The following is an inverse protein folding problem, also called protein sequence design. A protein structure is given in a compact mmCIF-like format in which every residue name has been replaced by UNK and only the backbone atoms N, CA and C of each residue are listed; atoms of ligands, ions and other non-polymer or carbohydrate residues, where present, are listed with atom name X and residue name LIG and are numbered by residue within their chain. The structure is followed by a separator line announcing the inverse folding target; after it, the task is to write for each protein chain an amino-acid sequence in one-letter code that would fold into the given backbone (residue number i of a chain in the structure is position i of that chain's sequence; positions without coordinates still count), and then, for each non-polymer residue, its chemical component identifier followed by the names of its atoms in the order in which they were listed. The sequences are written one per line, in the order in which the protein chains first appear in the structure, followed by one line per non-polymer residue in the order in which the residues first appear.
data_IF_862425372579
#
_entry.id   IF_862425372579
#
_cell.length_a   1.000
_cell.length_b   1.000
_cell.length_c   1.000
_cell.angle_alpha   90.00
_cell.angle_beta   90.00
_cell.angle_gamma   90.00
#
_symmetry.space_group_name_H-M   'P 1'
#
loop_
_entity.id
_entity.type
_entity.pdbx_description
1 polymer ?
#
# COMPACT_ATOMS: atom_id res chain seq x y z
N UNK A 1 7.91 -19.23 24.32
CA UNK A 1 8.51 -18.07 24.19
C UNK A 1 8.23 -16.77 23.72
N UNK A 2 7.89 -15.85 23.75
CA UNK A 2 7.70 -14.64 22.59
C UNK A 2 8.88 -13.68 22.81
N UNK A 3 9.56 -13.50 21.33
CA UNK A 3 10.55 -12.43 21.36
C UNK A 3 10.19 -11.35 20.43
N UNK A 4 10.18 -10.12 21.26
CA UNK A 4 10.31 -8.72 20.59
C UNK A 4 11.02 -8.15 20.17
N UNK A 5 11.90 -7.55 19.23
CA UNK A 5 13.14 -6.91 18.75
C UNK A 5 12.27 -5.69 17.91
N UNK A 6 13.30 -4.68 18.46
CA UNK A 6 12.86 -3.82 17.29
C UNK A 6 14.11 -2.78 16.70
N UNK A 7 14.09 -3.18 15.24
CA UNK A 7 14.88 -2.88 14.21
C UNK A 7 15.56 -1.74 14.50
N UNK A 8 14.94 -0.43 15.08
CA UNK A 8 15.13 0.71 15.11
C UNK A 8 16.35 1.04 16.21
N UNK A 9 16.30 0.83 17.65
CA UNK A 9 17.08 0.48 18.50
C UNK A 9 17.82 -0.32 18.58
N UNK A 10 18.08 -1.63 17.42
CA UNK A 10 19.15 -2.05 16.82
C UNK A 10 20.15 -1.01 16.35
N UNK A 11 19.73 -0.39 15.32
CA UNK A 11 20.51 0.61 14.47
C UNK A 11 21.23 1.67 15.32
N UNK A 12 20.34 2.02 15.95
CA UNK A 12 20.69 3.12 17.10
C UNK A 12 22.34 2.55 17.96
N UNK A 13 22.05 1.56 18.56
CA UNK A 13 23.13 1.10 18.94
C UNK A 13 24.00 1.07 18.61
N UNK A 14 24.25 0.13 17.05
CA UNK A 14 25.30 0.06 15.95
C UNK A 14 25.65 1.64 15.68
N UNK A 15 25.14 2.48 15.32
CA UNK A 15 25.53 3.86 15.37
C UNK A 15 26.41 4.38 16.36
N UNK A 16 26.19 4.63 17.55
CA UNK A 16 26.61 4.50 19.08
C UNK A 16 27.83 3.61 19.01
N UNK A 17 27.90 2.78 18.71
CA UNK A 17 29.11 1.83 18.32
C UNK A 17 30.13 2.43 17.50
N UNK A 18 29.67 2.68 16.29
CA UNK A 18 30.44 3.22 15.39
C UNK A 18 30.90 4.71 15.57
N UNK A 19 30.65 5.67 16.61
CA UNK A 19 30.59 6.89 16.78
C UNK A 19 29.41 7.67 15.82
N UNK A 20 28.69 7.39 15.24
CA UNK A 20 27.68 8.23 14.07
C UNK A 20 27.21 9.05 14.73
N UNK A 21 27.31 9.70 14.54
CA UNK A 21 25.85 11.09 15.33
C UNK A 21 24.50 10.96 14.48
N UNK A 22 23.50 10.90 15.34
CA UNK A 22 22.12 11.06 15.07
C UNK A 22 21.26 11.66 16.09
N UNK A 23 19.91 12.35 15.55
CA UNK A 23 19.16 12.34 16.43
C UNK A 23 17.71 11.66 16.47
N UNK A 24 17.50 11.49 17.89
CA UNK A 24 16.18 10.15 17.95
C UNK A 24 15.28 10.71 16.88
N UNK A 25 14.07 10.13 16.85
CA UNK A 25 12.73 10.24 16.92
C UNK A 25 12.28 8.93 17.58
N UNK A 26 10.84 8.79 18.15
CA UNK A 26 10.64 7.61 19.10
C UNK A 26 10.94 6.58 17.47
N UNK A 27 11.09 5.21 17.74
CA UNK A 27 11.58 4.19 16.49
C UNK A 27 11.58 5.11 15.42
N UNK A 28 12.85 5.80 15.31
CA UNK A 28 13.34 6.53 14.17
C UNK A 28 14.59 7.26 14.26
N UNK A 29 14.70 7.85 13.22
CA UNK A 29 16.15 8.91 12.83
C UNK A 29 15.51 10.30 12.40
N UNK A 30 15.56 11.49 13.17
CA UNK A 30 15.13 12.59 12.66
C UNK A 30 16.38 13.37 11.64
N UNK A 31 17.48 12.62 11.96
CA UNK A 31 18.78 13.36 11.42
C UNK A 31 19.61 12.46 11.79
N UNK A 32 21.34 12.31 11.06
CA UNK A 32 22.57 11.43 11.03
C UNK A 32 23.59 12.12 10.02
N UNK A 33 24.14 11.82 10.70
CA UNK A 33 25.63 12.47 10.19
C UNK A 33 26.45 11.45 8.91
N UNK A 34 26.09 10.40 8.76
CA UNK A 34 26.20 9.53 7.45
C UNK A 34 24.92 8.61 7.51
N UNK A 35 24.11 9.32 6.56
CA UNK A 35 22.63 8.10 6.23
C UNK A 35 23.03 7.36 5.35
N UNK A 36 24.16 6.87 4.73
CA UNK A 36 24.43 5.86 3.76
C UNK A 36 25.15 4.75 5.05
N UNK A 37 25.77 5.51 5.88
CA UNK A 37 26.38 3.92 6.92
C UNK A 37 25.28 3.60 7.57
N UNK A 38 24.33 4.66 7.85
CA UNK A 38 23.05 4.29 8.79
C UNK A 38 22.04 2.63 7.50
N UNK A 39 22.15 3.49 6.60
CA UNK A 39 21.13 2.72 6.03
C UNK A 39 21.83 1.35 5.64
N UNK A 40 23.38 1.34 5.45
CA UNK A 40 24.22 -0.06 4.87
C UNK A 40 24.29 -0.45 6.79
N UNK A 41 23.91 -0.37 7.92
CA UNK A 41 23.78 -0.72 9.32
C UNK A 41 22.06 -1.59 9.20
N UNK A 42 21.08 -0.67 8.73
CA UNK A 42 19.98 -1.36 8.51
C UNK A 42 19.91 -2.23 7.91
N UNK A 43 20.71 -2.63 6.58
CA UNK A 43 20.41 -3.49 5.72
C UNK A 43 21.76 -4.90 6.39
N UNK A 44 22.30 -4.98 7.15
CA UNK A 44 22.90 -5.64 8.26
C UNK A 44 21.77 -6.83 8.43
N UNK A 45 21.01 -5.92 9.21
CA UNK A 45 20.04 -6.67 10.30
C UNK A 45 19.53 -7.97 9.22
N UNK A 46 19.49 -8.97 10.09
CA UNK A 46 19.12 -10.21 9.46
C UNK A 46 19.04 -10.80 10.69
N UNK A 47 17.69 -12.40 9.48
CA UNK A 47 17.87 -13.65 10.44
C UNK A 47 19.12 -13.90 11.69
N UNK A 48 20.26 -13.60 11.37
CA UNK A 48 21.18 -14.17 12.00
C UNK A 48 21.23 -13.69 13.24
N UNK A 49 21.17 -11.89 13.24
CA UNK A 49 20.86 -11.28 14.51
C UNK A 49 19.76 -11.72 15.65
N UNK A 50 18.99 -11.82 14.84
CA UNK A 50 17.62 -12.88 15.72
C UNK A 50 18.06 -14.35 16.66
N UNK A 51 18.79 -15.07 15.55
CA UNK A 51 19.19 -16.25 16.25
C UNK A 51 20.36 -16.05 16.91
N UNK A 52 21.03 -15.07 16.80
CA UNK A 52 22.07 -14.63 17.64
C UNK A 52 21.93 -13.96 19.02
N UNK A 53 20.58 -13.23 18.92
CA UNK A 53 20.16 -12.96 20.39
C UNK A 53 19.52 -13.59 20.91
N UNK A 54 18.59 -14.49 20.45
CA UNK A 54 18.05 -15.72 21.01
C UNK A 54 18.76 -16.77 21.80
N UNK A 55 20.23 -17.19 21.17
CA UNK A 55 20.83 -17.89 21.47
C UNK A 55 21.74 -17.64 22.30
N UNK A 56 21.60 -16.12 22.93
CA UNK A 56 22.35 -15.41 24.03
C UNK A 56 21.47 -15.48 25.15
N UNK A 57 20.12 -15.60 25.38
CA UNK A 57 19.49 -15.41 26.35
C UNK A 57 18.92 -16.74 26.66
N UNK A 58 18.86 -18.09 25.81
CA UNK A 58 18.15 -18.88 26.19
C UNK A 58 19.18 -19.59 26.99
N UNK A 59 20.73 -19.32 27.15
CA UNK A 59 21.48 -19.68 27.85
C UNK A 59 21.49 -19.43 29.28
N UNK A 60 20.65 -18.19 29.55
CA UNK A 60 20.54 -17.63 30.57
C UNK A 60 19.28 -17.30 31.43
N UNK A 61 18.29 -17.87 30.21
CA UNK A 61 16.62 -17.92 30.90
C UNK A 61 16.44 -19.43 30.99
N UNK A 62 15.59 -19.59 32.17
CA UNK A 62 14.98 -21.07 32.36
C UNK A 62 14.40 -21.60 31.25
N UNK A 63 14.97 -22.91 31.00
CA UNK A 63 14.30 -24.05 29.77
C UNK A 63 13.54 -25.23 30.37
N UNK A 64 12.20 -25.27 29.91
CA UNK A 64 11.26 -26.34 29.93
C UNK A 64 12.20 -27.85 28.92
N UNK A 65 13.42 -27.48 28.48
CA UNK A 65 13.77 -28.42 27.89
C UNK A 65 14.68 -29.16 28.68
N UNK A 66 15.06 -30.22 29.18
CA UNK A 66 16.64 -30.71 30.78
C UNK A 66 17.50 -31.20 29.60
N UNK A 67 18.16 -31.49 29.96
CA UNK A 67 19.66 -31.56 29.63
C UNK A 67 19.42 -33.26 28.40
N UNK A 68 18.61 -34.31 29.26
CA UNK A 68 18.52 -35.51 28.88
C UNK A 68 17.95 -35.16 27.28
N UNK A 69 16.69 -34.42 27.45
CA UNK A 69 16.17 -33.45 26.23
C UNK A 69 16.85 -32.84 25.04
N UNK A 70 17.66 -31.99 25.41
CA UNK A 70 19.02 -31.34 24.40
C UNK A 70 19.76 -32.89 24.07
N UNK A 71 20.51 -33.43 24.59
CA UNK A 71 20.82 -34.70 24.38
C UNK A 71 20.37 -35.82 23.49
N UNK A 72 19.02 -35.81 23.06
CA UNK A 72 17.74 -36.48 22.74
C UNK A 72 17.53 -35.58 21.25
N UNK A 73 18.42 -34.16 20.83
CA UNK A 73 18.49 -33.30 19.90
C UNK A 73 17.00 -32.44 19.99
N UNK A 74 16.09 -32.33 20.73
CA UNK A 74 15.44 -31.71 21.08
C UNK A 74 15.53 -30.27 20.66
N UNK A 75 15.71 -28.90 20.62
CA UNK A 75 16.00 -27.93 20.18
C UNK A 75 15.17 -26.57 19.40
N UNK A 76 14.93 -25.56 20.23
CA UNK A 76 13.99 -24.80 19.14
C UNK A 76 14.49 -24.28 17.82
N UNK A 77 13.22 -24.19 17.51
CA UNK A 77 13.13 -23.20 15.82
C UNK A 77 12.14 -22.08 16.41
N UNK A 78 12.80 -20.89 15.96
CA UNK A 78 12.30 -19.79 15.90
C UNK A 78 11.16 -19.57 14.42
N UNK A 79 10.05 -18.73 14.46
CA UNK A 79 8.93 -18.76 14.05
C UNK A 79 8.71 -17.10 14.00
N UNK A 80 8.27 -16.43 12.81
CA UNK A 80 7.49 -15.60 12.78
C UNK A 80 6.38 -15.46 13.26
N UNK A 81 5.98 -14.26 13.97
CA UNK A 81 4.99 -14.04 14.52
C UNK A 81 4.33 -12.95 13.53
N UNK A 82 5.40 -11.95 13.84
CA UNK A 82 4.72 -10.29 12.95
C UNK A 82 5.93 -9.58 12.83
N UNK A 83 6.29 -9.14 11.40
CA UNK A 83 7.62 -8.68 11.11
C UNK A 83 7.29 -7.33 10.20
N UNK A 84 7.88 -6.34 10.48
CA UNK A 84 7.74 -4.67 10.28
C UNK A 84 8.79 -4.35 9.17
N UNK A 85 8.44 -3.35 8.76
CA UNK A 85 9.49 -2.79 7.40
C UNK A 85 8.81 -1.23 7.81
N UNK A 86 9.72 -0.58 8.43
CA UNK A 86 9.52 0.69 8.09
C UNK A 86 10.08 1.83 6.87
N UNK A 87 9.65 2.76 6.31
CA UNK A 87 10.43 3.61 5.35
C UNK A 87 9.86 4.87 5.82
N UNK A 88 10.92 5.49 6.73
CA UNK A 88 10.41 6.96 6.83
C UNK A 88 11.49 8.11 6.29
N UNK A 89 10.40 9.22 5.67
CA UNK A 89 11.06 10.15 5.06
C UNK A 89 10.70 11.56 6.26
N UNK A 90 11.68 12.38 6.23
CA UNK A 90 12.76 13.63 7.02
C UNK A 90 12.39 14.12 5.67
N UNK A 91 11.19 15.51 6.65
CA UNK A 91 11.34 16.57 5.54
C UNK A 91 12.08 17.46 6.34
N UNK A 92 12.55 18.01 5.33
CA UNK A 92 13.36 19.62 5.44
C UNK A 92 12.61 20.95 5.83
N UNK A 93 11.14 20.73 5.49
CA UNK A 93 10.30 21.55 5.44
C UNK A 93 9.00 20.52 6.54
N UNK A 94 8.81 20.68 7.56
CA UNK A 94 8.10 19.41 7.68
C UNK A 94 6.67 20.32 7.87
N UNK A 95 6.34 21.48 7.87
CA UNK A 95 4.68 21.95 7.32
C UNK A 95 4.36 21.65 5.59
N UNK A 96 5.78 21.57 4.96
CA UNK A 96 4.90 21.29 3.91
C UNK A 96 5.07 19.85 3.43
N UNK A 97 5.65 19.19 4.25
CA UNK A 97 5.65 17.61 4.02
C UNK A 97 4.20 16.95 4.86
N UNK A 98 3.60 17.93 5.76
CA UNK A 98 1.96 18.04 6.68
C UNK A 98 1.30 18.07 5.58
N UNK A 99 1.27 19.63 5.07
CA UNK A 99 0.35 20.09 4.10
C UNK A 99 0.12 18.41 2.18
N UNK A 100 1.54 18.32 2.22
CA UNK A 100 0.96 17.58 1.09
C UNK A 100 0.43 16.53 1.65
N UNK A 101 0.33 15.57 2.91
CA UNK A 101 -0.01 14.10 3.55
C UNK A 101 -1.00 14.56 3.62
N UNK A 102 -1.78 15.84 4.48
CA UNK A 102 -3.06 15.95 4.49
C UNK A 102 -3.89 16.07 2.95
N UNK A 103 -3.19 16.90 2.12
CA UNK A 103 -3.89 17.17 0.72
C UNK A 103 -3.92 15.83 0.37
N UNK A 104 -2.77 14.85 0.53
CA UNK A 104 -3.26 13.37 0.01
C UNK A 104 -4.15 12.24 0.70
N UNK A 105 -4.05 12.24 1.96
CA UNK A 105 -5.18 11.98 2.42
C UNK A 105 -6.97 12.43 1.91
N UNK A 106 -6.89 13.75 2.09
CA UNK A 106 -7.79 14.26 1.23
C UNK A 106 -8.38 14.02 -0.21
N UNK A 107 -7.35 13.72 -1.08
CA UNK A 107 -7.66 13.17 -2.31
C UNK A 107 -7.52 11.31 -2.30
N UNK A 108 -7.25 10.77 -0.97
CA UNK A 108 -7.54 9.32 -1.31
C UNK A 108 -8.92 8.93 -0.08
N UNK A 109 -9.60 9.84 0.46
CA UNK A 109 -10.08 9.77 1.52
C UNK A 109 -11.85 9.29 0.63
N UNK A 110 -11.68 10.20 -0.62
CA UNK A 110 -13.06 9.74 -1.94
C UNK A 110 -12.62 7.78 -1.91
N UNK A 111 -11.47 7.84 -1.93
CA UNK A 111 -11.43 5.86 -2.34
C UNK A 111 -11.61 5.63 -0.91
N UNK A 112 -11.60 6.13 0.03
CA UNK A 112 -12.16 5.91 1.48
C UNK A 112 -13.69 5.48 1.97
N UNK A 113 -14.46 6.04 0.95
CA UNK A 113 -16.05 5.84 1.39
C UNK A 113 -16.12 4.21 1.65
N UNK A 114 -16.66 3.72 2.56
CA UNK A 114 -16.70 2.77 3.21
C UNK A 114 -16.48 1.06 3.09
N UNK A 115 -17.42 1.31 1.50
CA UNK A 115 -17.96 0.00 0.60
C UNK A 115 -16.76 -0.20 -0.09
N UNK A 116 -15.51 0.84 -0.60
CA UNK A 116 -14.84 0.36 -1.38
C UNK A 116 -13.33 0.15 -1.32
N UNK A 117 -12.70 -0.37 -0.26
CA UNK A 117 -11.84 -0.83 0.84
C UNK A 117 -11.28 -2.00 0.45
N UNK A 118 -11.52 -3.22 0.08
CA UNK A 118 -11.12 -4.53 0.45
C UNK A 118 -9.95 -4.99 -1.14
N UNK A 119 -9.29 -4.14 -1.42
CA UNK A 119 -8.97 -5.03 -2.76
C UNK A 119 -7.08 -5.59 -2.32
N UNK A 120 -6.29 -4.83 -0.96
CA UNK A 120 -5.48 -4.45 -1.09
C UNK A 120 -3.93 -5.23 -1.65
N UNK A 121 -4.16 -6.32 -2.26
CA UNK A 121 -2.85 -7.26 -1.38
C UNK A 121 -2.94 -8.63 -2.40
N UNK A 122 -2.99 -9.01 -3.74
CA UNK A 122 -2.23 -9.87 -4.30
C UNK A 122 -2.63 -11.26 -4.87
N UNK A 123 -3.46 -11.71 -3.95
CA UNK A 123 -3.79 -13.34 -4.55
C UNK A 123 -5.42 -13.83 -4.76
N UNK A 124 -5.33 -14.88 -5.69
CA UNK A 124 -7.02 -15.57 -5.90
C UNK A 124 -7.78 -15.87 -4.93
N UNK A 125 -8.78 -15.11 -5.30
CA UNK A 125 -10.12 -15.57 -4.15
C UNK A 125 -10.83 -16.57 -4.64
N UNK A 126 -10.95 -17.76 -3.53
CA UNK A 126 -12.01 -19.13 -4.32
C UNK A 126 -12.82 -18.84 -2.61
N UNK A 127 -14.30 -19.60 -2.86
CA UNK A 127 -15.24 -19.91 -2.07
C UNK A 127 -14.77 -20.37 -0.67
N UNK A 128 -13.65 -21.05 -0.13
CA UNK A 128 -12.67 -21.22 0.68
C UNK A 128 -11.93 -20.45 1.19
N UNK A 129 -11.58 -19.22 1.01
CA UNK A 129 -10.51 -17.86 1.90
C UNK A 129 -11.30 -18.15 2.32
N UNK A 130 -10.30 -18.03 3.95
CA UNK A 130 -11.30 -17.45 5.11
C UNK A 130 -10.60 -16.13 5.77
N UNK A 131 -10.78 -14.99 6.16
CA UNK A 131 -10.54 -13.54 6.80
C UNK A 131 -11.42 -12.45 6.21
N UNK A 132 -11.23 -11.24 7.38
CA UNK A 132 -12.44 -9.98 6.99
C UNK A 132 -10.76 -8.78 6.23
N UNK A 133 -11.69 -8.51 5.34
CA UNK A 133 -10.69 -7.04 4.59
C UNK A 133 -11.29 -6.02 5.00
N UNK A 134 -10.45 -4.56 5.16
CA UNK A 134 -10.91 -3.68 5.55
C UNK A 134 -9.87 -2.24 5.52
N UNK A 135 -9.95 -1.14 5.26
CA UNK A 135 -9.23 -0.13 4.98
C UNK A 135 -9.64 0.73 5.96
N UNK A 136 -9.10 1.52 6.70
CA UNK A 136 -8.99 2.65 7.85
C UNK A 136 -8.73 3.60 8.18
N UNK A 137 -9.22 4.59 7.30
CA UNK A 137 -8.83 6.22 7.87
C UNK A 137 -9.04 6.42 9.88
N UNK A 138 -7.71 6.65 10.04
CA UNK A 138 -8.13 6.48 11.38
C UNK A 138 -7.69 7.69 11.84
N UNK A 139 -8.41 9.01 12.29
CA UNK A 139 -8.63 10.15 12.44
C UNK A 139 -8.17 10.19 14.02
N UNK A 140 -7.43 9.71 14.86
CA UNK A 140 -7.08 9.97 16.43
C UNK A 140 -6.74 11.47 16.58
N UNK A 141 -7.32 11.97 17.17
CA UNK A 141 -6.93 13.64 17.39
C UNK A 141 -6.88 14.36 16.32
N UNK A 142 -5.57 15.05 15.92
CA UNK A 142 -4.73 16.25 15.05
C UNK A 142 -4.08 15.48 14.15
N UNK A 143 -3.88 14.04 14.24
CA UNK A 143 -3.00 13.58 13.37
C UNK A 143 -3.25 12.52 12.15
N UNK A 144 -3.83 12.36 11.09
CA UNK A 144 -4.28 11.39 10.22
C UNK A 144 -3.65 10.43 10.07
N UNK A 145 -3.74 9.09 9.86
CA UNK A 145 -3.44 8.22 9.57
C UNK A 145 -4.61 7.45 8.15
N UNK A 146 -2.98 6.47 7.22
CA UNK A 146 -3.74 5.98 6.09
C UNK A 146 -3.21 4.50 6.68
N UNK A 147 -4.49 3.60 6.75
CA UNK A 147 -4.26 2.11 7.42
C UNK A 147 -5.26 1.33 6.28
N UNK A 148 -4.46 0.29 5.46
CA UNK A 148 -5.20 -0.86 4.65
C UNK A 148 -4.41 -1.78 4.71
N UNK A 149 -5.36 -3.16 4.78
CA UNK A 149 -5.40 -4.36 5.55
C UNK A 149 -5.33 -5.47 4.56
N UNK A 150 -4.19 -6.31 4.33
CA UNK A 150 -4.22 -7.87 3.98
C UNK A 150 -4.84 -8.48 4.62
N UNK A 151 -5.64 -9.73 4.62
CA UNK A 151 -5.64 -10.57 5.13
C UNK A 151 -5.00 -10.57 6.69
N UNK A 152 -4.37 -10.97 7.36
CA UNK A 152 -3.99 -10.86 8.52
C UNK A 152 -2.85 -9.83 8.96
N UNK A 153 -2.32 -9.26 7.83
CA UNK A 153 -1.20 -7.61 7.73
C UNK A 153 -1.74 -6.64 7.29
N UNK A 154 -0.87 -5.34 7.52
CA UNK A 154 -1.15 -3.95 7.25
C UNK A 154 -0.13 -3.55 6.85
N UNK A 155 -0.56 -2.25 6.21
CA UNK A 155 0.36 -1.34 5.16
C UNK A 155 -0.17 0.66 6.34
N UNK A 156 0.43 0.82 7.08
CA UNK A 156 0.42 1.90 8.24
C UNK A 156 0.76 3.17 7.75
N UNK A 157 0.38 4.66 7.22
CA UNK A 157 1.05 5.74 6.56
C UNK A 157 0.80 7.10 7.79
N UNK A 158 2.14 7.82 8.39
CA UNK A 158 1.38 8.83 9.41
C UNK A 158 2.30 9.73 9.49
N UNK A 159 1.81 10.96 9.68
CA UNK A 159 2.78 11.97 9.65
C UNK A 159 3.56 11.53 11.18
N UNK A 160 4.64 11.59 11.53
CA UNK A 160 5.19 11.13 12.90
C UNK A 160 5.92 12.12 13.65
N UNK A 161 5.43 13.04 14.66
CA UNK A 161 6.13 13.90 15.13
C UNK A 161 5.99 15.20 14.73
N UNK A 162 5.01 15.67 13.83
CA UNK A 162 5.06 16.47 12.97
C UNK A 162 6.43 16.89 11.71
N UNK A 163 6.95 16.03 11.70
CA UNK A 163 8.29 16.22 10.84
C UNK A 163 8.73 14.98 9.68
N UNK A 164 8.01 13.92 10.26
CA UNK A 164 8.61 12.65 9.21
C UNK A 164 7.16 12.01 8.83
N UNK A 165 7.31 11.50 7.13
CA UNK A 165 6.46 10.65 6.63
C UNK A 165 6.70 8.98 7.14
N UNK A 166 6.23 8.50 7.92
CA UNK A 166 6.48 6.99 7.72
C UNK A 166 5.33 6.34 7.46
N UNK A 167 5.86 5.59 6.92
CA UNK A 167 4.96 4.00 6.00
C UNK A 167 5.52 2.95 6.68
N UNK A 168 4.98 1.82 7.32
CA UNK A 168 5.18 0.45 7.62
C UNK A 168 4.53 -0.58 7.37
N UNK A 169 4.70 -1.10 6.94
CA UNK A 169 4.19 -2.85 6.58
C UNK A 169 4.71 -3.69 7.79
N UNK A 170 3.12 -4.34 8.06
CA UNK A 170 2.92 -4.76 9.39
C UNK A 170 2.92 -6.34 8.78
N UNK A 171 3.50 -7.39 8.79
CA UNK A 171 3.27 -9.17 8.32
C UNK A 171 2.74 -9.80 9.75
N UNK A 172 1.44 -10.13 9.70
CA UNK A 172 1.17 -10.90 10.99
C UNK A 172 0.99 -12.50 10.44
N UNK A 173 1.08 -12.80 9.20
CA UNK A 173 0.77 -14.06 8.73
C UNK A 173 1.69 -14.42 7.60
N UNK A 174 3.07 -14.97 7.61
CA UNK A 174 3.96 -15.28 5.95
C UNK A 174 3.73 -15.84 5.59
N UNK A 175 2.36 -16.74 5.49
CA UNK A 175 1.52 -17.42 4.78
C UNK A 175 1.00 -16.79 4.23
N UNK A 176 0.51 -15.75 4.32
CA UNK A 176 -0.50 -14.36 3.60
C UNK A 176 0.32 -14.63 2.03
N UNK A 177 1.80 -14.51 2.28
CA UNK A 177 2.78 -13.84 1.26
C UNK A 177 3.33 -15.32 -0.05
N UNK A 178 2.72 -17.06 0.97
CA UNK A 178 4.01 -17.61 0.66
C UNK A 178 4.77 -18.30 0.84
N UNK A 179 5.07 -17.30 1.72
CA UNK A 179 6.71 -17.71 2.43
C UNK A 179 6.15 -18.54 3.84
N UNK A 180 7.33 -19.51 3.91
CA UNK A 180 7.84 -20.42 5.44
C UNK A 180 7.67 -19.51 6.14
N UNK A 181 6.82 -20.04 7.39
CA UNK A 181 7.18 -19.28 8.97
C UNK A 181 8.61 -19.20 9.59
N UNK A 182 8.97 -20.37 9.37
CA UNK A 182 10.38 -20.19 10.02
C UNK A 182 11.76 -19.15 9.82
N UNK A 183 12.32 -18.75 10.60
CA UNK A 183 13.68 -17.39 10.44
C UNK A 183 14.41 -18.10 10.63
N UNK A 184 14.51 -18.52 8.85
CA UNK A 184 15.71 -18.93 7.76
C UNK A 184 16.24 -17.06 7.00
N UNK A 185 17.20 -17.58 6.13
CA UNK A 185 17.96 -16.33 5.60
C UNK A 185 17.29 -16.14 5.02
N UNK A 186 16.39 -17.07 3.71
CA UNK A 186 15.69 -17.27 2.72
C UNK A 186 14.07 -16.49 3.19
N UNK A 187 13.56 -16.82 4.35
CA UNK A 187 12.37 -16.43 4.46
C UNK A 187 12.17 -14.55 5.08
N UNK A 188 13.30 -14.17 5.73
CA UNK A 188 13.57 -13.20 6.08
C UNK A 188 13.76 -12.24 5.07
N UNK A 189 14.74 -12.58 3.96
CA UNK A 189 15.14 -11.96 2.79
C UNK A 189 13.62 -11.46 1.85
N UNK A 190 12.57 -12.71 1.74
CA UNK A 190 11.29 -13.08 1.14
C UNK A 190 10.79 -11.93 1.66
N UNK A 191 10.21 -11.70 3.07
CA UNK A 191 9.00 -10.93 3.97
C UNK A 191 10.05 -9.15 3.61
N UNK A 192 11.36 -9.12 4.07
CA UNK A 192 11.52 -7.94 3.82
C UNK A 192 11.62 -7.42 2.71
N UNK A 193 12.08 -8.06 1.32
CA UNK A 193 11.48 -7.69 0.03
C UNK A 193 9.58 -7.54 -0.51
N UNK A 194 9.14 -8.54 0.40
CA UNK A 194 7.60 -7.95 0.23
C UNK A 194 7.03 -6.04 1.24
N UNK A 195 7.74 -5.80 2.29
CA UNK A 195 7.46 -5.13 3.30
C UNK A 195 7.81 -3.70 2.37
N UNK A 196 8.98 -3.93 1.88
CA UNK A 196 9.99 -2.75 1.25
C UNK A 196 9.40 -2.43 -0.03
N UNK A 197 9.04 -3.23 -1.23
CA UNK A 197 8.35 -2.80 -2.05
C UNK A 197 7.03 -2.90 -1.73
N UNK A 198 5.74 -2.98 -0.38
CA UNK A 198 5.13 -2.78 -0.17
C UNK A 198 4.96 -1.08 -0.11
N UNK A 199 6.10 -0.71 0.49
CA UNK A 199 6.22 0.48 1.10
C UNK A 199 6.63 1.65 0.09
N UNK A 200 7.52 1.10 -0.67
CA UNK A 200 7.88 1.72 -1.97
C UNK A 200 6.54 1.96 -3.14
N UNK A 201 5.86 0.95 -3.02
CA UNK A 201 4.57 1.17 -4.25
C UNK A 201 3.63 2.56 -3.67
N UNK A 202 3.09 2.19 -1.81
CA UNK A 202 2.76 3.45 -2.03
C UNK A 202 3.33 4.90 -2.10
N UNK A 203 4.36 4.78 -1.30
CA UNK A 203 5.10 6.25 -1.91
C UNK A 203 4.56 6.81 -3.26
N UNK A 204 5.43 5.91 -4.52
CA UNK A 204 5.64 6.23 -5.58
C UNK A 204 3.74 6.44 -6.23
N UNK A 205 2.99 5.86 -5.78
CA UNK A 205 1.58 6.26 -6.27
C UNK A 205 0.74 7.54 -5.68
N UNK A 206 1.45 7.55 -4.49
CA UNK A 206 1.48 9.19 -3.86
C UNK A 206 2.00 10.56 -4.34
N UNK A 207 3.83 9.74 -4.72
CA UNK A 207 3.99 11.07 -5.84
C UNK A 207 3.50 10.85 -6.59
N UNK A 208 2.76 9.69 -7.74
CA UNK A 208 2.52 9.99 -9.04
C UNK A 208 1.13 10.72 -8.75
N UNK A 209 0.32 10.93 -8.04
CA UNK A 209 -1.06 11.73 -7.54
C UNK A 209 -0.61 12.89 -7.58
N UNK A 210 0.39 13.23 -6.67
CA UNK A 210 1.04 14.38 -6.70
C UNK A 210 1.38 15.27 -7.67
N UNK A 211 1.63 14.47 -8.92
CA UNK A 211 1.95 15.03 -10.18
C UNK A 211 1.35 15.67 -11.20
N UNK A 212 1.39 16.97 -11.88
CA UNK A 212 0.01 17.64 -12.50
C UNK A 212 -0.59 16.71 -13.29
N UNK A 213 -2.03 17.50 -13.58
CA UNK A 213 -2.74 16.85 -14.41
C UNK A 213 -2.37 16.48 -15.88
N UNK A 214 -3.18 15.01 -16.79
CA UNK A 214 -2.25 15.27 -18.54
C UNK A 214 -2.68 16.77 -18.55
N UNK A 215 -2.06 16.58 -19.73
CA UNK A 215 -2.10 17.77 -20.81
C UNK A 215 -3.94 17.63 -21.51
N UNK A 216 -4.23 18.77 -21.80
CA UNK A 216 -5.56 18.66 -22.98
C UNK A 216 -5.51 17.83 -23.80
N UNK A 217 -4.47 17.50 -24.75
CA UNK A 217 -4.37 16.97 -25.79
C UNK A 217 -4.20 15.56 -25.14
N UNK A 218 -3.65 14.77 -24.03
CA UNK A 218 -3.81 14.04 -23.73
C UNK A 218 -5.47 13.22 -23.45
N UNK A 219 -5.88 14.44 -22.53
CA UNK A 219 -7.23 14.31 -21.89
C UNK A 219 -8.17 14.01 -23.29
N UNK A 220 -8.16 14.85 -24.36
CA UNK A 220 -8.74 14.55 -25.96
C UNK A 220 -8.22 13.16 -26.27
N UNK A 221 -7.31 12.85 -26.37
CA UNK A 221 -6.72 11.76 -26.67
C UNK A 221 -7.50 10.33 -26.34
N UNK A 222 -7.71 11.06 -24.90
CA UNK A 222 -8.24 9.67 -23.81
C UNK A 222 -9.79 9.57 -24.21
N UNK A 223 -10.49 10.59 -24.10
CA UNK A 223 -11.95 10.82 -24.19
C UNK A 223 -12.44 10.34 -25.48
N UNK A 224 -11.32 10.56 -26.26
CA UNK A 224 -12.28 9.96 -28.03
C UNK A 224 -11.64 8.99 -28.46
N UNK A 225 -12.50 8.08 -29.33
CA UNK A 225 -11.97 6.88 -29.95
C UNK A 225 -10.66 7.33 -30.54
N UNK A 226 -9.52 6.26 -30.96
CA UNK A 226 -8.50 6.07 -31.08
C UNK A 226 -8.12 5.32 -32.01
N UNK A 227 -6.87 5.17 -32.66
CA UNK A 227 -6.07 4.27 -33.25
C UNK A 227 -5.08 3.75 -32.61
N UNK A 228 -5.07 2.69 -32.28
CA UNK A 228 -3.06 2.10 -31.75
C UNK A 228 -2.84 1.06 -32.01
N UNK A 229 -1.75 0.91 -32.40
CA UNK A 229 -0.69 -0.60 -33.32
C UNK A 229 -1.90 -1.37 -34.36
N UNK A 230 -2.35 -0.06 -35.26
CA UNK A 230 -3.57 -0.79 -35.95
C UNK A 230 -5.01 -1.31 -35.76
N UNK A 231 -5.04 -0.96 -34.39
CA UNK A 231 -6.50 -1.71 -33.85
C UNK A 231 -7.02 -0.32 -33.16
N UNK A 232 -8.39 -0.84 -33.13
CA UNK A 232 -9.66 0.45 -32.12
C UNK A 232 -9.26 0.22 -31.10
N UNK A 233 -9.20 1.68 -30.26
CA UNK A 233 -9.34 2.05 -29.13
C UNK A 233 -10.33 2.84 -28.68
N UNK A 234 -11.67 2.39 -28.25
CA UNK A 234 -12.73 3.66 -27.83
C UNK A 234 -12.46 4.36 -26.79
N UNK A 235 -12.87 5.50 -26.93
CA UNK A 235 -12.69 6.60 -26.18
C UNK A 235 -13.10 6.34 -24.51
N UNK A 236 -12.72 7.15 -23.51
CA UNK A 236 -13.19 7.11 -22.79
C UNK A 236 -14.10 8.47 -22.10
N UNK A 237 -15.47 8.42 -22.26
CA UNK A 237 -16.22 10.01 -22.00
C UNK A 237 -16.11 9.85 -20.46
N UNK A 238 -15.53 11.64 -20.61
CA UNK A 238 -15.71 11.66 -19.59
C UNK A 238 -17.10 12.08 -19.15
N UNK A 239 -17.30 11.84 -17.25
CA UNK A 239 -18.59 12.27 -17.06
C UNK A 239 -19.31 10.71 -17.54
N UNK A 240 -19.58 9.40 -18.43
CA UNK A 240 -20.20 8.59 -18.17
C UNK A 240 -19.79 7.87 -17.30
N UNK A 241 -21.44 7.11 -16.04
CA UNK A 241 -21.18 6.57 -14.42
C UNK A 241 -20.41 5.42 -15.41
N UNK A 242 -20.28 4.60 -16.14
CA UNK A 242 -19.36 3.81 -15.92
C UNK A 242 -17.74 3.72 -16.61
N UNK A 243 -17.42 4.67 -16.96
CA UNK A 243 -16.07 5.28 -16.97
C UNK A 243 -16.04 5.74 -15.64
N UNK A 244 -16.64 6.49 -14.95
CA UNK A 244 -16.22 6.83 -14.16
C UNK A 244 -16.01 6.03 -12.94
N UNK A 245 -17.18 5.08 -12.67
CA UNK A 245 -17.04 3.75 -12.07
C UNK A 245 -15.28 2.90 -11.87
N UNK A 246 -15.08 2.82 -13.16
CA UNK A 246 -13.88 1.82 -13.68
C UNK A 246 -12.95 2.70 -13.48
N UNK A 247 -12.85 3.91 -13.65
CA UNK A 247 -11.86 4.94 -13.28
C UNK A 247 -11.64 5.02 -11.75
N UNK A 248 -12.49 4.95 -11.05
CA UNK A 248 -12.55 4.92 -9.84
C UNK A 248 -12.29 3.60 -8.93
N UNK A 249 -12.80 2.49 -9.52
CA UNK A 249 -12.45 1.23 -8.69
C UNK A 249 -10.71 0.84 -8.86
N UNK A 250 -10.22 1.33 -10.24
CA UNK A 250 -8.31 0.82 -10.82
C UNK A 250 -7.78 1.65 -9.97
N UNK A 251 -7.98 3.06 -9.38
CA UNK A 251 -6.94 3.77 -8.44
C UNK A 251 -6.90 3.74 -7.35
N UNK A 252 -7.78 2.55 -6.74
CA UNK A 252 -8.02 1.43 -5.53
C UNK A 252 -6.30 0.98 -5.34
N UNK A 253 -6.02 2.37 -3.87
CA UNK A 253 -4.82 1.55 -3.42
C UNK A 253 -4.37 0.21 -3.58
N UNK A 254 -5.42 -0.56 -3.23
CA UNK A 254 -5.23 -1.90 -3.49
C UNK A 254 -4.31 -2.53 -4.58
N UNK A 255 -4.87 -1.92 -5.23
CA UNK A 255 -4.52 -2.62 -7.43
C UNK A 255 -2.99 -2.16 -7.37
N UNK A 256 -2.08 -1.49 -6.20
CA UNK A 256 -0.50 -1.15 -6.07
C UNK A 256 -0.31 -2.11 -6.09
N UNK A 257 -0.26 -2.79 -4.32
CA UNK A 257 0.52 -3.79 -4.38
C UNK A 257 0.38 -5.27 -5.14
N UNK A 258 -0.13 -4.97 -5.96
CA UNK A 258 -1.13 -6.25 -6.55
C UNK A 258 -1.60 -6.57 -8.05
N UNK A 259 -1.80 -5.07 -8.78
CA UNK A 259 -2.76 -4.85 -9.43
C UNK A 259 -4.19 -5.48 -9.12
N UNK A 260 -5.28 -5.54 -10.39
CA UNK A 260 -6.23 -6.05 -10.20
C UNK A 260 -6.86 -7.15 -11.27
N UNK A 261 -7.46 -7.84 -11.05
CA UNK A 261 -8.15 -8.75 -12.16
C UNK A 261 -9.66 -8.11 -12.16
N UNK A 262 -9.75 -9.22 -13.42
CA UNK A 262 -11.59 -9.43 -13.90
C UNK A 262 -12.27 -8.92 -12.70
N UNK A 263 -12.37 -10.04 -11.93
CA UNK A 263 -13.27 -10.29 -10.37
C UNK A 263 -13.45 -8.99 -9.68
N UNK A 264 -11.92 -8.72 -9.37
CA UNK A 264 -11.79 -7.42 -8.48
C UNK A 264 -12.59 -6.25 -9.19
N UNK A 265 -11.95 -6.41 -10.55
CA UNK A 265 -12.82 -4.80 -10.90
C UNK A 265 -14.16 -4.57 -10.96
N UNK A 266 -15.20 -6.35 -11.27
CA UNK A 266 -16.27 -6.47 -11.06
C UNK A 266 -16.93 -6.05 -9.82
N UNK A 267 -16.23 -6.78 -8.88
CA UNK A 267 -16.69 -6.17 -7.56
C UNK A 267 -16.34 -4.57 -6.98
N UNK A 268 -16.05 -4.13 -7.34
CA UNK A 268 -15.55 -2.82 -7.39
C UNK A 268 -16.57 -1.82 -7.66
N UNK A 269 -16.78 -2.02 -9.19
CA UNK A 269 -17.59 -1.27 -10.26
C UNK A 269 -19.21 -1.64 -10.02
N UNK A 270 -19.37 -3.15 -9.58
CA UNK A 270 -20.73 -3.06 -9.05
C UNK A 270 -21.14 -2.25 -8.16
N UNK A 271 -20.32 -2.31 -7.04
CA UNK A 271 -20.83 -1.12 -6.07
C UNK A 271 -20.86 0.00 -6.25
N UNK A 272 -19.58 0.39 -6.90
CA UNK A 272 -19.58 1.73 -7.16
C UNK A 272 -21.21 2.54 -8.07
N UNK A 273 -21.47 1.45 -9.29
CA UNK A 273 -22.13 2.10 -10.26
C UNK A 273 -23.61 1.97 -9.31
N UNK A 274 -23.58 1.52 -8.70
CA UNK A 274 -24.71 0.90 -7.91
C UNK A 274 -25.68 0.12 -8.87
N UNK A 275 -25.09 -1.11 -10.07
CA UNK A 275 -26.24 -1.74 -10.61
C UNK A 275 -25.44 -2.70 -11.19
N UNK A 276 -25.63 -3.92 -12.08
CA UNK A 276 -24.89 -5.12 -12.79
C UNK A 276 -24.11 -4.94 -13.50
N UNK A 277 -22.59 -5.45 -12.91
CA UNK A 277 -21.38 -5.10 -13.93
C UNK A 277 -20.96 -6.64 -14.34
N UNK A 278 -20.45 -6.75 -15.16
CA UNK A 278 -20.45 -8.35 -15.61
C UNK A 278 -19.18 -8.96 -15.90
N UNK A 279 -18.63 -9.76 -15.85
CA UNK A 279 -17.09 -10.02 -16.41
C UNK A 279 -16.93 -9.50 -17.85
N UNK A 280 -18.24 -10.02 -18.75
CA UNK A 280 -17.67 -9.17 -20.62
C UNK A 280 -17.84 -8.05 -20.20
N UNK A 281 -18.18 -7.49 -19.45
CA UNK A 281 -17.65 -5.75 -19.31
C UNK A 281 -16.36 -5.51 -18.82
N UNK A 282 -16.30 -5.91 -17.79
CA UNK A 282 -14.64 -5.71 -17.13
C UNK A 282 -13.83 -6.35 -18.29
N UNK A 283 -14.19 -7.50 -19.16
CA UNK A 283 -13.03 -7.45 -19.85
C UNK A 283 -13.11 -6.60 -21.11
N UNK A 284 -13.71 -6.26 -21.28
CA UNK A 284 -14.17 -4.88 -22.58
C UNK A 284 -13.34 -3.41 -21.95
N UNK A 285 -13.93 -3.49 -21.17
CA UNK A 285 -13.04 -2.01 -20.12
C UNK A 285 -11.53 -2.18 -19.91
N UNK A 286 -11.18 -3.63 -19.26
CA UNK A 286 -9.57 -3.98 -19.25
C UNK A 286 -8.94 -3.67 -21.40
N UNK A 287 -9.72 -4.44 -21.53
CA UNK A 287 -9.04 -4.19 -22.63
C UNK A 287 -8.62 -2.74 -23.44
N UNK A 288 -10.04 -1.94 -23.38
CA UNK A 288 -9.74 -0.49 -23.62
C UNK A 288 -8.56 0.38 -22.66
N UNK A 289 -8.84 0.16 -21.30
CA UNK A 289 -7.83 0.74 -20.49
C UNK A 289 -6.11 0.22 -21.33
N UNK A 290 -6.19 -1.10 -21.32
CA UNK A 290 -4.72 -1.56 -22.15
C UNK A 290 -4.58 -0.64 -23.22
N UNK A 291 -5.13 -1.13 -24.36
CA UNK A 291 -5.37 -0.09 -25.83
C UNK A 291 -4.71 0.92 -25.46
N UNK A 292 -5.78 1.80 -24.75
CA UNK A 292 -5.33 3.84 -24.26
C UNK A 292 -3.86 3.93 -23.09
N UNK A 293 -3.27 2.39 -23.26
CA UNK A 293 -1.59 2.79 -22.65
C UNK A 293 -1.91 3.06 -20.87
N UNK A 294 -2.99 3.06 -20.35
CA UNK A 294 -3.25 3.37 -18.93
C UNK A 294 -3.10 2.10 -18.21
N UNK A 295 -3.44 0.99 -18.36
CA UNK A 295 -2.85 -0.38 -17.45
C UNK A 295 -1.96 -1.41 -18.40
N UNK A 296 -1.33 -1.87 -17.76
CA UNK A 296 -0.07 -2.88 -18.02
C UNK A 296 -0.91 -4.07 -17.87
N UNK A 297 -0.64 -5.43 -18.25
CA UNK A 297 -0.56 -6.74 -17.05
C UNK A 297 0.58 -7.10 -16.96
N UNK A 298 0.39 -7.69 -16.16
CA UNK A 298 1.29 -8.26 -15.15
C UNK A 298 1.88 -9.63 -15.59
N UNK A 299 3.07 -10.28 -16.07
CA UNK A 299 3.70 -11.30 -16.31
C UNK A 299 3.27 -12.51 -15.51
N UNK A 300 2.93 -13.46 -16.44
CA UNK A 300 2.55 -14.69 -15.79
C UNK A 300 0.79 -14.87 -14.70
N UNK A 301 0.37 -13.73 -14.79
CA UNK A 301 -0.59 -13.42 -14.18
C UNK A 301 -1.84 -12.62 -14.75
N UNK A 302 -3.16 -12.94 -14.84
CA UNK A 302 -4.21 -12.28 -15.57
C UNK A 302 -4.63 -11.09 -14.52
N UNK A 303 -3.28 -10.03 -13.96
CA UNK A 303 -3.42 -9.26 -13.30
C UNK A 303 -3.27 -7.64 -14.16
N UNK A 304 -3.68 -6.75 -13.69
CA UNK A 304 -3.47 -5.34 -14.59
C UNK A 304 -2.76 -4.75 -13.58
N UNK A 305 -1.98 -3.64 -13.85
CA UNK A 305 -1.50 -2.23 -13.28
C UNK A 305 -1.26 -1.23 -13.51
N UNK A 306 -2.16 0.04 -13.14
CA UNK A 306 -1.94 0.54 -13.68
C UNK A 306 -0.72 1.53 -13.75
N UNK A 307 -0.32 1.89 -15.45
CA UNK A 307 0.94 2.94 -15.44
C UNK A 307 0.94 4.65 -15.02
N UNK A 308 1.92 5.26 -14.81
CA UNK A 308 2.10 6.32 -14.75
C UNK A 308 1.24 7.21 -15.41
N UNK A 309 1.17 6.87 -16.53
CA UNK A 309 -0.24 7.81 -17.40
C UNK A 309 -1.44 7.54 -16.76
N UNK A 310 -1.70 6.19 -17.06
CA UNK A 310 -3.44 5.96 -16.61
C UNK A 310 -3.71 6.62 -15.03
N UNK A 311 -2.65 6.09 -14.29
CA UNK A 311 -3.11 6.92 -12.68
C UNK A 311 -3.28 8.45 -12.84
N UNK A 312 -2.28 9.29 -12.99
CA UNK A 312 -2.70 10.76 -13.68
C UNK A 312 -3.79 10.64 -14.44
N UNK A 313 -4.58 10.22 -15.50
CA UNK A 313 -5.43 9.74 -16.17
C UNK A 313 -6.79 9.70 -14.95
N UNK A 314 -6.67 8.94 -14.26
CA UNK A 314 -7.88 8.15 -13.49
C UNK A 314 -8.12 9.14 -12.39
N UNK A 315 -7.18 9.67 -11.19
CA UNK A 315 -7.18 10.62 -11.13
C UNK A 315 -7.48 12.10 -11.25
N UNK A 316 -7.49 12.18 -12.51
CA UNK A 316 -8.04 13.93 -12.69
C UNK A 316 -9.56 13.44 -13.08
N UNK A 317 -10.24 12.10 -13.62
CA UNK A 317 -11.55 12.01 -14.13
C UNK A 317 -12.05 11.87 -12.34
N UNK A 318 -11.69 11.38 -11.76
CA UNK A 318 -12.23 10.95 -10.60
C UNK A 318 -12.28 12.05 -9.65
N UNK A 319 -11.56 12.86 -9.34
CA UNK A 319 -11.09 13.71 -8.53
C UNK A 319 -12.36 14.81 -8.98
N UNK A 320 -12.02 15.02 -10.29
CA UNK A 320 -12.58 16.61 -11.12
C UNK A 320 -14.24 16.30 -11.18
N UNK A 321 -14.54 15.09 -11.40
CA UNK A 321 -15.89 14.55 -11.20
C UNK A 321 -16.55 14.44 -9.64
N UNK A 322 -15.75 13.70 -8.96
CA UNK A 322 -16.28 13.85 -7.84
C UNK A 322 -16.27 14.97 -6.92
N UNK A 323 -15.17 15.85 -6.95
CA UNK A 323 -15.21 17.28 -5.99
C UNK A 323 -15.43 17.98 -6.69
N UNK A 324 -15.42 18.73 -7.75
CA UNK A 324 -15.72 19.57 -8.55
C UNK A 324 -17.12 19.75 -9.10
N UNK A 325 -17.10 18.21 -9.78
CA UNK A 325 -18.53 18.55 -10.95
C UNK A 325 -19.93 18.01 -9.63
N UNK A 326 -19.94 16.81 -9.42
CA UNK A 326 -20.31 16.35 -8.78
C UNK A 326 -21.07 16.94 -7.46
N UNK A 327 -20.52 17.84 -6.55
CA UNK A 327 -20.92 18.49 -5.56
C UNK A 327 -22.17 19.45 -6.33
N UNK A 328 -21.47 20.62 -7.20
CA UNK A 328 -22.08 21.80 -7.91
C UNK A 328 -23.36 21.38 -8.71
N UNK A 329 -23.47 19.68 -9.14
CA UNK A 329 -24.60 19.13 -9.92
C UNK A 329 -25.62 18.45 -8.71
N UNK A 330 -25.11 18.12 -7.49
CA UNK A 330 -25.98 17.37 -6.53
C UNK A 330 -26.80 19.19 -6.07
N UNK A 331 -26.17 19.84 -5.91
CA UNK A 331 -26.85 21.62 -5.36
C UNK A 331 -27.60 21.71 -5.94
N UNK A 332 -27.55 21.53 -7.48
CA UNK A 332 -28.82 21.67 -8.77
C UNK A 332 -30.02 20.70 -8.58
N UNK A 333 -30.03 19.73 -8.48
CA UNK A 333 -30.59 18.47 -7.97
C UNK A 333 -32.19 19.39 -7.86
N UNK A 334 -32.81 19.44 -8.87
CA UNK A 334 -34.40 19.93 -8.25
C UNK A 334 -35.17 19.36 -7.59
N UNK A 335 -34.93 17.87 -6.76
CA UNK A 335 -35.11 17.28 -6.29
C UNK A 335 -34.94 17.38 -4.72
N UNK A 336 -33.42 17.68 -4.77
CA UNK A 336 -33.53 18.49 -3.38
C UNK A 336 -34.50 19.11 -2.49
N UNK A 337 -34.79 18.75 -1.10
CA UNK A 337 -35.64 19.35 -0.47
C UNK A 337 -34.49 21.16 0.07
N UNK A 338 -35.81 21.93 -0.15
CA UNK A 338 -35.99 23.23 -0.17
C UNK A 338 -35.05 23.89 1.11
N UNK A 339 -35.17 22.70 2.24
CA UNK A 339 -34.50 22.94 3.71
C UNK A 339 -33.01 22.38 3.32
N UNK A 340 -32.40 21.98 2.93
CA UNK A 340 -30.83 21.63 2.19
C UNK A 340 -30.11 21.82 0.98
N UNK A 341 -30.60 23.29 0.64
CA UNK A 341 -30.09 23.55 -0.76
C UNK A 341 -29.02 24.80 -0.28
#
# INVERSE_FOLDING_TARGET
MWVWLNGHTWAQRQCERLGIGYTALDNGFRDCDDPAALQKICDRLGSGAVKSFFWRWQRRLPSPLTREDVRAGYVYELAFRQFEISDTRVFDRPAAGRSFFEQLIRDHLDVGRPESVSLIFDRRITRRTPGTWRTKVITKGVDPQISCYYRSSRIKQYFKEHRALRTETVICDTRDFGIGRRVTADNWKALRAVGEKANQRLCDAQAADARPAPDVATFTQVTRPSQIDGQHAPGLPFGDPRVMAVLAAVIGFTHLLAGFDNPALVLAVTTLLACPYTSRQATYDLRRLKRKGLIVRLSGHHRYQLTPLGRRVAVLFTKVYGRVLAPGLAELDPRLPTDLA
#
